data_IF_623894677623
#
_entry.id   IF_623894677623
#
_cell.length_a   1.000
_cell.length_b   1.000
_cell.length_c   1.000
_cell.angle_alpha   90.00
_cell.angle_beta   90.00
_cell.angle_gamma   90.00
#
_symmetry.space_group_name_H-M   'P 1'
#
loop_
_entity.id
_entity.type
_entity.pdbx_description
1 polymer ?
#
# COMPACT_ATOMS: atom_id res chain seq x y z
N UNK A 1 14.03 8.96 -16.52
CA UNK A 1 15.13 8.17 -17.41
C UNK A 1 14.87 6.95 -17.54
N UNK A 2 15.24 5.89 -15.71
CA UNK A 2 15.39 4.68 -16.11
C UNK A 2 14.15 4.16 -15.94
N UNK A 3 12.94 4.50 -15.55
CA UNK A 3 11.76 3.82 -16.07
C UNK A 3 11.19 3.84 -17.57
N UNK A 4 11.26 4.99 -18.20
CA UNK A 4 11.46 4.92 -19.39
C UNK A 4 12.36 3.85 -20.75
N UNK A 5 13.33 3.65 -20.04
CA UNK A 5 14.23 2.90 -21.00
C UNK A 5 13.96 0.98 -20.58
N UNK A 6 13.65 1.01 -18.99
CA UNK A 6 12.69 0.13 -18.73
C UNK A 6 11.60 -0.15 -19.46
N UNK A 7 10.67 0.44 -19.66
CA UNK A 7 9.50 0.35 -19.94
C UNK A 7 9.43 0.06 -22.28
N UNK A 8 10.33 0.72 -22.47
CA UNK A 8 10.91 0.36 -23.52
C UNK A 8 11.85 -0.59 -23.68
N UNK A 9 12.19 -1.07 -23.03
CA UNK A 9 12.84 -2.77 -23.23
C UNK A 9 11.57 -3.84 -23.34
N UNK A 10 10.74 -3.83 -22.18
CA UNK A 10 9.59 -4.62 -21.57
C UNK A 10 8.68 -4.65 -23.71
N UNK A 11 8.31 -3.42 -23.91
CA UNK A 11 7.70 -2.94 -25.20
C UNK A 11 8.45 -3.76 -26.47
N UNK A 12 9.84 -3.73 -26.33
CA UNK A 12 10.58 -4.50 -27.39
C UNK A 12 10.70 -5.77 -27.43
N UNK A 13 10.44 -6.33 -25.72
CA UNK A 13 10.53 -7.49 -25.81
C UNK A 13 9.25 -8.06 -25.97
N UNK A 14 8.01 -7.96 -25.99
CA UNK A 14 7.04 -8.43 -26.41
C UNK A 14 6.52 -8.41 -27.65
N UNK A 15 7.17 -7.36 -28.57
CA UNK A 15 6.90 -7.41 -29.91
C UNK A 15 7.83 -8.53 -30.23
N UNK A 16 9.22 -8.24 -30.11
CA UNK A 16 10.44 -9.58 -30.13
C UNK A 16 9.58 -11.20 -29.81
N UNK A 17 9.25 -11.38 -28.99
CA UNK A 17 8.57 -12.71 -28.49
C UNK A 17 7.48 -12.92 -29.49
N UNK A 18 6.53 -11.64 -29.72
CA UNK A 18 5.26 -11.99 -30.17
C UNK A 18 5.69 -12.42 -32.13
N UNK A 19 6.75 -11.57 -32.17
CA UNK A 19 7.45 -12.04 -33.97
C UNK A 19 7.92 -13.38 -34.00
N UNK A 20 9.25 -13.93 -33.34
CA UNK A 20 9.48 -15.25 -33.21
C UNK A 20 8.85 -16.65 -33.12
N UNK A 21 7.64 -16.21 -32.10
CA UNK A 21 7.16 -17.25 -31.80
C UNK A 21 6.11 -17.98 -32.98
N UNK A 22 5.96 -17.42 -33.81
CA UNK A 22 4.99 -17.37 -35.75
C UNK A 22 5.85 -17.41 -36.27
N UNK A 23 7.60 -17.26 -36.19
CA UNK A 23 8.19 -16.91 -36.99
C UNK A 23 8.55 -18.52 -37.95
N UNK A 24 7.92 -19.04 -38.87
CA UNK A 24 8.22 -20.22 -39.79
C UNK A 24 9.38 -19.86 -40.81
N UNK A 25 9.90 -18.96 -40.67
CA UNK A 25 10.65 -18.52 -42.20
C UNK A 25 12.72 -19.02 -42.37
N UNK A 26 13.16 -18.77 -43.06
CA UNK A 26 14.14 -19.87 -42.88
C UNK A 26 15.58 -18.45 -42.92
N UNK A 27 14.74 -16.93 -43.05
CA UNK A 27 16.15 -16.39 -43.55
C UNK A 27 16.57 -15.72 -42.04
N UNK A 28 16.12 -15.68 -41.27
CA UNK A 28 16.87 -15.32 -39.69
C UNK A 28 17.56 -16.84 -39.06
N UNK A 29 18.31 -16.61 -39.07
CA UNK A 29 19.37 -18.02 -38.30
C UNK A 29 19.24 -17.82 -36.76
N UNK A 30 18.83 -19.26 -36.44
CA UNK A 30 18.65 -19.96 -34.85
C UNK A 30 17.65 -18.99 -33.78
N UNK A 31 16.15 -19.07 -34.53
CA UNK A 31 15.29 -18.18 -34.11
C UNK A 31 14.90 -18.11 -32.98
N UNK A 32 15.30 -19.35 -32.35
CA UNK A 32 15.26 -19.60 -31.10
C UNK A 32 15.99 -18.85 -29.69
N UNK A 33 17.62 -18.80 -30.57
CA UNK A 33 18.58 -17.28 -29.77
C UNK A 33 17.88 -16.26 -29.65
N UNK A 34 17.39 -15.33 -30.85
CA UNK A 34 16.28 -14.18 -30.72
C UNK A 34 15.57 -14.67 -29.71
N UNK A 35 14.37 -15.31 -29.78
CA UNK A 35 13.24 -15.34 -28.66
C UNK A 35 13.71 -15.33 -27.44
N UNK A 36 14.71 -15.95 -26.84
CA UNK A 36 15.65 -16.21 -25.63
C UNK A 36 16.33 -15.01 -24.91
N UNK A 37 16.95 -13.73 -26.16
CA UNK A 37 17.41 -12.53 -26.04
C UNK A 37 16.54 -11.75 -25.80
N UNK A 38 15.01 -11.67 -26.26
CA UNK A 38 14.20 -11.03 -26.27
C UNK A 38 13.87 -11.00 -24.64
N UNK A 39 13.05 -12.13 -24.31
CA UNK A 39 12.99 -12.89 -23.29
C UNK A 39 14.25 -12.15 -21.74
N UNK A 40 15.01 -12.13 -22.21
CA UNK A 40 16.07 -11.82 -21.39
C UNK A 40 15.98 -9.99 -21.05
N UNK A 41 15.60 -9.44 -22.09
CA UNK A 41 15.03 -8.08 -22.33
C UNK A 41 14.44 -7.24 -22.00
N UNK A 42 13.06 -8.46 -21.49
CA UNK A 42 12.15 -8.12 -20.96
C UNK A 42 11.95 -8.22 -19.45
N UNK A 43 13.17 -9.36 -18.81
CA UNK A 43 13.60 -8.96 -17.47
C UNK A 43 14.56 -8.41 -17.41
N UNK A 44 15.14 -7.95 -17.98
CA UNK A 44 16.00 -6.42 -17.61
C UNK A 44 15.06 -5.29 -17.41
N UNK A 45 14.00 -5.41 -18.42
CA UNK A 45 12.94 -4.21 -18.51
C UNK A 45 12.44 -3.78 -17.42
N UNK A 46 11.96 -5.01 -16.37
CA UNK A 46 11.29 -5.19 -15.33
C UNK A 46 12.41 -5.00 -14.06
N UNK A 47 13.51 -5.22 -14.09
CA UNK A 47 14.16 -4.97 -13.20
C UNK A 47 14.79 -3.66 -12.86
N UNK A 48 14.91 -3.21 -14.18
CA UNK A 48 15.37 -1.86 -14.00
C UNK A 48 13.98 -0.33 -13.59
N UNK A 49 12.63 -0.69 -13.95
CA UNK A 49 11.37 -0.50 -13.19
C UNK A 49 11.39 -0.65 -11.91
N UNK A 50 11.80 -2.05 -11.41
CA UNK A 50 11.84 -2.41 -10.24
C UNK A 50 12.28 -1.38 -9.14
N UNK A 51 13.96 -1.83 -9.68
CA UNK A 51 15.07 -0.49 -8.99
C UNK A 51 14.83 0.72 -8.90
N UNK A 52 14.02 1.27 -9.94
CA UNK A 52 13.74 2.58 -9.79
C UNK A 52 12.31 3.08 -8.47
N UNK A 53 11.79 2.19 -8.66
CA UNK A 53 10.42 2.75 -8.13
C UNK A 53 10.62 1.95 -6.62
N UNK A 54 11.85 1.14 -5.94
CA UNK A 54 12.68 0.58 -4.53
C UNK A 54 13.13 1.92 -4.39
N UNK A 55 13.77 2.63 -5.43
CA UNK A 55 14.79 4.02 -5.20
C UNK A 55 13.78 5.09 -4.51
N UNK A 56 12.61 5.73 -5.56
CA UNK A 56 11.66 6.61 -4.98
C UNK A 56 11.28 6.40 -3.62
N UNK A 57 10.25 4.91 -3.00
CA UNK A 57 9.85 4.63 -2.21
C UNK A 57 10.53 4.86 -0.89
N UNK A 58 11.76 4.51 -1.15
CA UNK A 58 12.96 4.62 0.26
C UNK A 58 13.32 6.03 -0.02
N UNK A 59 13.09 7.07 -0.39
CA UNK A 59 13.37 8.64 -0.40
C UNK A 59 12.14 9.51 -0.43
N UNK A 60 10.96 8.65 -0.41
CA UNK A 60 9.83 8.86 -0.34
C UNK A 60 9.51 8.55 1.80
N UNK A 61 9.99 7.47 2.05
CA UNK A 61 10.00 6.71 3.52
C UNK A 61 10.70 7.70 4.49
N UNK A 62 11.66 7.97 3.87
CA UNK A 62 12.33 8.82 4.67
C UNK A 62 12.25 10.26 4.40
N UNK A 63 11.40 10.91 3.70
CA UNK A 63 11.54 12.33 3.89
C UNK A 63 9.89 12.40 4.79
N UNK A 64 9.24 11.43 4.65
CA UNK A 64 8.07 11.09 5.77
C UNK A 64 8.64 11.14 7.07
N UNK A 65 9.71 10.50 7.54
CA UNK A 65 10.30 9.85 8.90
C UNK A 65 10.96 11.25 9.12
N UNK A 66 11.39 12.08 8.10
CA UNK A 66 12.10 13.53 8.61
C UNK A 66 10.92 14.55 8.78
N UNK A 67 9.87 14.57 8.21
CA UNK A 67 8.83 15.16 8.52
C UNK A 67 8.58 14.92 10.13
N UNK A 68 8.00 13.60 10.30
CA UNK A 68 7.55 13.57 11.45
C UNK A 68 8.31 13.67 12.36
N UNK A 69 9.68 13.02 12.49
CA UNK A 69 10.55 13.64 13.73
C UNK A 69 10.79 15.13 14.16
N UNK A 70 10.74 15.82 12.81
CA UNK A 70 10.96 17.98 12.98
C UNK A 70 9.44 17.90 13.97
N UNK A 71 8.28 17.50 12.83
CA UNK A 71 6.76 17.96 13.97
C UNK A 71 7.22 17.78 15.32
N UNK A 72 7.34 16.02 15.80
CA UNK A 72 7.58 15.91 17.23
C UNK A 72 8.86 16.84 17.85
N UNK A 73 9.67 17.19 17.24
CA UNK A 73 10.35 17.67 18.32
C UNK A 73 10.18 19.26 18.36
N UNK A 74 8.99 19.72 17.63
CA UNK A 74 8.09 21.12 18.15
C UNK A 74 6.98 20.76 18.45
N UNK A 75 6.31 19.81 18.65
CA UNK A 75 5.30 19.66 18.83
C UNK A 75 5.05 19.43 20.51
N UNK A 76 3.51 19.76 21.36
CA UNK A 76 3.51 19.63 22.51
C UNK A 76 3.33 17.81 23.05
N UNK A 77 4.10 17.48 24.26
CA UNK A 77 3.93 16.00 23.98
C UNK A 77 2.88 15.73 24.77
N UNK A 78 1.58 14.80 25.08
CA UNK A 78 0.60 14.28 26.03
C UNK A 78 0.98 12.91 25.91
N UNK A 79 1.10 12.51 27.65
CA UNK A 79 0.85 11.12 27.37
C UNK A 79 -0.63 11.15 27.79
N UNK A 80 -1.23 10.15 27.09
CA UNK A 80 -2.62 9.76 27.12
C UNK A 80 -2.44 9.19 28.45
N UNK A 81 -3.88 9.59 28.73
CA UNK A 81 -4.75 8.74 30.14
C UNK A 81 -6.02 8.25 29.27
N UNK A 82 -5.90 6.79 29.51
CA UNK A 82 -6.35 5.62 29.18
C UNK A 82 -8.13 5.79 29.84
N UNK A 83 -8.25 6.56 30.96
CA UNK A 83 -9.73 6.71 31.27
C UNK A 83 -10.48 8.02 30.80
N UNK A 84 -9.54 8.16 29.69
CA UNK A 84 -10.31 9.91 28.27
C UNK A 84 -10.28 9.31 27.43
N UNK A 85 -9.86 7.78 26.88
CA UNK A 85 -10.10 7.17 25.74
C UNK A 85 -11.21 6.38 25.29
N UNK A 86 -11.87 7.02 24.33
CA UNK A 86 -12.67 5.90 23.52
C UNK A 86 -12.51 5.25 22.90
N UNK A 87 -12.58 3.71 22.69
CA UNK A 87 -12.38 3.17 21.40
C UNK A 87 -13.50 2.52 20.43
N UNK A 88 -13.46 2.61 19.39
CA UNK A 88 -14.51 2.83 18.61
C UNK A 88 -14.40 1.54 17.17
N UNK A 89 -15.05 1.18 16.58
CA UNK A 89 -14.86 0.07 15.53
C UNK A 89 -15.81 1.21 14.68
N UNK A 90 -14.81 1.03 12.97
CA UNK A 90 -15.50 1.28 11.74
C UNK A 90 -15.48 0.12 10.86
N UNK A 91 -16.60 -0.55 10.38
CA UNK A 91 -16.51 -1.86 9.08
C UNK A 91 -16.78 -0.71 7.94
N UNK A 92 -15.97 -1.53 7.15
CA UNK A 92 -16.34 -1.00 5.70
C UNK A 92 -16.10 -2.21 5.28
N UNK A 93 -16.99 -2.45 3.94
CA UNK A 93 -17.62 -3.44 2.77
C UNK A 93 -16.15 -2.96 1.84
N UNK A 94 -15.14 -3.74 1.52
CA UNK A 94 -14.49 -3.76 0.16
C UNK A 94 -14.74 -5.14 -0.57
N UNK A 95 -15.43 -4.59 -1.87
CA UNK A 95 -14.74 -5.60 -3.20
C UNK A 95 -14.33 -6.11 -3.56
N UNK A 96 -13.81 -7.11 -3.62
CA UNK A 96 -12.38 -7.76 -4.01
C UNK A 96 -12.59 -8.67 -5.09
N UNK A 97 -12.40 -8.31 -6.45
CA UNK A 97 -12.39 -9.68 -7.17
C UNK A 97 -11.51 -10.88 -6.55
N UNK A 98 -12.28 -11.98 -6.45
CA UNK A 98 -11.81 -13.54 -6.46
C UNK A 98 -10.97 -13.57 -7.18
N UNK A 99 -9.45 -13.97 -6.43
CA UNK A 99 -8.26 -14.30 -6.81
C UNK A 99 -8.49 -16.08 -7.56
N UNK A 100 -9.79 -16.68 -6.58
CA UNK A 100 -9.93 -17.77 -7.30
C UNK A 100 -10.82 -18.14 -9.11
N UNK A 101 -11.55 -16.88 -9.07
CA UNK A 101 -12.29 -16.66 -10.64
C UNK A 101 -12.02 -16.38 -11.35
N UNK A 102 -10.53 -15.66 -11.40
CA UNK A 102 -9.65 -15.16 -12.38
C UNK A 102 -8.81 -16.28 -13.12
N UNK A 103 -8.50 -17.54 -12.35
CA UNK A 103 -8.60 -18.89 -12.95
C UNK A 103 -8.80 -19.19 -13.62
N UNK A 104 -10.75 -19.78 -13.39
CA UNK A 104 -11.17 -19.85 -14.47
C UNK A 104 -11.71 -19.53 -15.42
N UNK A 105 -11.44 -18.14 -15.35
CA UNK A 105 -11.74 -16.93 -16.57
C UNK A 105 -10.64 -17.17 -17.78
N UNK A 106 -9.36 -18.10 -17.72
CA UNK A 106 -8.05 -18.20 -18.36
C UNK A 106 -8.76 -19.39 -19.03
N UNK A 107 -9.38 -20.32 -18.43
CA UNK A 107 -9.98 -22.15 -19.12
C UNK A 107 -11.41 -22.21 -19.73
N UNK A 108 -12.03 -20.88 -19.09
CA UNK A 108 -13.34 -21.06 -20.14
C UNK A 108 -13.03 -20.73 -21.12
N UNK A 109 -14.33 -21.17 -22.08
CA UNK A 109 -14.80 -20.71 -23.58
C UNK A 109 -15.72 -19.63 -23.25
N UNK A 110 -15.38 -18.27 -23.60
CA UNK A 110 -16.43 -17.55 -23.39
C UNK A 110 -17.98 -17.31 -23.58
N UNK A 111 -18.22 -18.56 -23.91
CA UNK A 111 -19.83 -18.60 -23.90
C UNK A 111 -20.22 -19.34 -22.67
N UNK A 112 -19.86 -19.92 -22.00
CA UNK A 112 -19.44 -20.15 -20.52
C UNK A 112 -19.85 -19.51 -19.45
N UNK A 113 -19.54 -17.97 -19.91
CA UNK A 113 -18.91 -16.78 -18.92
C UNK A 113 -20.08 -16.01 -17.68
N UNK A 114 -21.11 -17.29 -18.14
CA UNK A 114 -22.04 -16.58 -17.44
C UNK A 114 -22.23 -16.09 -15.73
N UNK A 115 -21.85 -15.28 -16.38
CA UNK A 115 -22.07 -14.17 -14.40
C UNK A 115 -21.92 -14.98 -13.55
N UNK A 116 -20.79 -15.28 -12.88
CA UNK A 116 -20.49 -15.64 -11.68
C UNK A 116 -20.25 -14.42 -11.04
N UNK A 117 -20.96 -13.88 -10.07
CA UNK A 117 -20.60 -12.39 -9.54
C UNK A 117 -19.18 -12.66 -8.63
N UNK A 118 -17.94 -12.34 -9.21
CA UNK A 118 -16.71 -12.97 -9.20
C UNK A 118 -16.29 -11.73 -8.03
N UNK A 119 -17.09 -11.00 -7.00
CA UNK A 119 -17.29 -10.65 -6.32
C UNK A 119 -16.85 -10.89 -4.51
N UNK A 120 -16.42 -10.95 -4.32
CA UNK A 120 -16.21 -11.29 -2.57
C UNK A 120 -16.16 -10.17 -1.93
N UNK A 121 -16.89 -9.61 -1.20
CA UNK A 121 -17.33 -8.87 0.17
C UNK A 121 -16.52 -8.86 1.16
N UNK A 122 -15.39 -8.42 1.05
CA UNK A 122 -14.43 -8.99 2.69
C UNK A 122 -14.91 -7.50 3.57
N UNK A 123 -15.26 -7.77 4.96
CA UNK A 123 -15.48 -6.88 6.12
C UNK A 123 -13.66 -6.34 6.63
N UNK A 124 -13.57 -5.43 6.20
CA UNK A 124 -12.44 -5.08 6.86
C UNK A 124 -13.08 -4.15 8.07
N UNK A 125 -12.54 -4.73 9.25
CA UNK A 125 -12.61 -4.65 10.70
C UNK A 125 -12.08 -3.80 11.24
N UNK A 126 -11.67 -2.38 11.16
CA UNK A 126 -10.74 -1.26 11.61
C UNK A 126 -11.26 -0.29 12.76
N UNK A 127 -10.13 -0.24 13.65
CA UNK A 127 -10.69 0.61 15.14
C UNK A 127 -9.94 2.22 15.03
N UNK A 128 -10.27 2.86 15.69
CA UNK A 128 -10.07 4.05 15.77
C UNK A 128 -9.98 4.14 17.52
N UNK A 129 -9.23 5.28 17.78
CA UNK A 129 -9.00 5.43 19.29
C UNK A 129 -9.88 7.31 19.08
N UNK A 130 -10.58 7.95 20.23
CA UNK A 130 -11.15 9.13 20.45
C UNK A 130 -10.46 9.41 21.75
N UNK A 131 -9.45 10.30 22.01
CA UNK A 131 -9.15 10.45 23.19
C UNK A 131 -9.34 12.08 23.94
N UNK A 132 -10.06 12.79 24.52
CA UNK A 132 -10.95 14.10 25.02
C UNK A 132 -10.15 14.18 26.35
N UNK A 133 -9.88 15.22 25.61
CA UNK A 133 -8.93 15.95 26.87
C UNK A 133 -8.80 17.98 26.72
N UNK A 134 -8.46 18.42 28.31
CA UNK A 134 -8.85 19.94 27.90
C UNK A 134 -7.09 19.81 27.13
N UNK A 135 -7.03 21.48 26.04
CA UNK A 135 -5.70 21.72 25.72
C UNK A 135 -5.85 23.40 25.69
N UNK A 136 -4.62 23.89 26.65
CA UNK A 136 -5.05 25.16 26.70
C UNK A 136 -5.57 25.73 27.60
N UNK A 137 -6.85 25.51 28.22
CA UNK A 137 -8.20 25.40 28.52
C UNK A 137 -9.48 24.96 27.81
N UNK A 138 -9.44 24.87 26.46
CA UNK A 138 -10.21 24.59 25.92
C UNK A 138 -10.51 23.06 26.17
N UNK A 139 -11.89 22.30 25.81
CA UNK A 139 -11.94 21.21 25.73
C UNK A 139 -12.24 20.58 24.04
N UNK A 140 -10.93 19.64 23.98
CA UNK A 140 -10.61 19.38 22.58
C UNK A 140 -10.56 17.93 22.54
N UNK A 141 -11.20 17.19 21.05
CA UNK A 141 -10.98 16.25 20.95
C UNK A 141 -10.09 15.76 20.01
N UNK A 142 -9.46 14.91 19.73
CA UNK A 142 -8.84 14.00 19.04
C UNK A 142 -8.90 12.70 18.79
N UNK A 143 -8.64 12.27 17.31
CA UNK A 143 -9.23 10.97 16.40
C UNK A 143 -8.45 10.55 16.15
N UNK A 144 -7.60 8.90 16.57
CA UNK A 144 -6.20 8.62 16.01
C UNK A 144 -6.70 8.23 14.21
N UNK A 145 -5.76 7.94 13.58
CA UNK A 145 -5.80 7.03 12.35
C UNK A 145 -6.21 5.72 12.72
N UNK A 146 -6.68 5.44 11.80
CA UNK A 146 -7.42 3.86 11.65
C UNK A 146 -6.61 3.13 11.87
N UNK A 147 -6.36 1.49 12.90
CA UNK A 147 -5.76 0.79 12.65
C UNK A 147 -6.26 -0.60 12.28
N UNK A 148 -6.13 -1.62 11.61
CA UNK A 148 -6.39 -2.97 10.96
C UNK A 148 -6.83 -3.39 12.40
N UNK A 149 -7.06 -3.36 13.36
CA UNK A 149 -7.20 -4.26 14.48
C UNK A 149 -8.87 -4.02 15.20
N UNK A 150 -9.14 -5.36 15.71
CA UNK A 150 -10.63 -4.94 16.43
C UNK A 150 -10.46 -3.99 17.63
N UNK A 151 -11.23 -3.57 18.16
CA UNK A 151 -11.60 -2.64 19.12
C UNK A 151 -10.37 -3.31 20.33
N UNK A 152 -10.84 -4.61 20.71
CA UNK A 152 -10.27 -4.75 21.87
C UNK A 152 -8.85 -4.97 21.83
N UNK A 153 -8.30 -5.84 20.73
CA UNK A 153 -6.88 -5.92 20.28
C UNK A 153 -6.55 -4.44 20.73
N UNK A 154 -6.76 -3.22 20.04
CA UNK A 154 -6.47 -1.67 20.31
C UNK A 154 -5.96 -1.26 21.37
N UNK A 155 -7.60 -1.89 22.28
CA UNK A 155 -7.06 -1.65 23.91
C UNK A 155 -5.97 -2.11 24.47
N UNK A 156 -6.16 -2.95 24.36
CA UNK A 156 -5.09 -3.83 24.94
C UNK A 156 -3.41 -3.58 24.52
N UNK A 157 -3.07 -3.13 23.18
CA UNK A 157 -2.02 -2.07 22.58
C UNK A 157 -1.74 -1.07 23.18
N UNK A 158 -2.60 -0.25 23.82
CA UNK A 158 -2.73 0.56 24.10
C UNK A 158 -2.31 0.89 25.65
N UNK A 159 -2.89 -0.26 26.35
CA UNK A 159 -2.50 -0.89 27.75
C UNK A 159 -1.08 -0.38 27.56
N UNK A 160 -0.64 -1.70 27.03
CA UNK A 160 0.44 -2.24 26.93
C UNK A 160 1.43 -1.22 26.13
N UNK A 161 1.57 -0.48 26.00
CA UNK A 161 2.27 0.32 24.41
C UNK A 161 1.56 1.96 25.23
N UNK A 162 2.36 2.74 26.18
CA UNK A 162 2.49 4.07 26.46
C UNK A 162 2.16 4.93 24.88
N UNK A 163 0.84 5.45 24.96
CA UNK A 163 0.33 5.93 23.31
C UNK A 163 1.08 7.58 23.75
N UNK A 164 1.78 8.38 22.82
CA UNK A 164 1.42 10.13 23.02
C UNK A 164 1.26 10.48 22.05
N UNK A 165 0.49 11.48 22.17
CA UNK A 165 -0.24 12.60 21.35
C UNK A 165 1.00 13.65 21.41
N UNK A 166 1.16 13.96 19.91
CA UNK A 166 1.48 15.17 19.85
C UNK A 166 0.76 16.23 19.14
N UNK A 167 0.81 17.44 19.70
CA UNK A 167 0.24 18.73 18.82
C UNK A 167 1.31 19.36 18.66
N UNK A 168 1.09 20.10 17.83
CA UNK A 168 1.31 21.18 16.91
C UNK A 168 1.32 22.95 17.94
N UNK A 169 1.74 23.40 18.48
CA UNK A 169 1.43 24.41 19.96
C UNK A 169 0.92 25.83 19.29
N UNK A 170 0.94 25.66 17.95
CA UNK A 170 0.05 27.19 17.25
C UNK A 170 -1.23 26.39 16.70
N UNK A 171 -1.26 25.21 16.66
CA UNK A 171 -2.71 24.78 15.74
C UNK A 171 -2.94 23.67 15.72
N UNK A 172 -3.66 23.03 16.71
CA UNK A 172 -4.47 22.10 17.52
C UNK A 172 -4.99 21.11 16.50
N UNK A 173 -5.67 21.62 14.92
CA UNK A 173 -5.84 20.50 14.27
C UNK A 173 -4.93 19.54 13.69
N UNK A 174 -3.93 20.08 14.00
CA UNK A 174 -1.92 19.50 13.51
C UNK A 174 -1.78 18.63 14.61
N UNK A 175 -2.44 17.03 14.85
CA UNK A 175 -2.02 15.86 15.36
C UNK A 175 -1.42 15.19 15.27
N UNK A 176 -0.24 14.27 16.16
CA UNK A 176 -0.14 13.09 15.79
C UNK A 176 -0.09 11.98 16.84
N UNK A 177 -0.88 10.84 16.81
CA UNK A 177 -0.72 9.98 17.80
C UNK A 177 0.77 8.94 17.60
N UNK A 178 1.41 8.72 18.57
CA UNK A 178 2.86 7.90 18.15
C UNK A 178 2.71 6.60 19.41
N UNK A 179 2.10 5.70 18.43
CA UNK A 179 1.95 4.26 19.12
C UNK A 179 3.68 3.76 19.06
N UNK A 180 4.13 3.63 20.47
CA UNK A 180 5.60 3.42 20.63
C UNK A 180 5.38 1.68 20.20
N UNK A 181 6.00 1.00 19.50
CA UNK A 181 5.75 -0.56 18.82
C UNK A 181 7.21 -1.01 19.80
#
# INVERSE_FOLDING_TARGET
>A
MRTIFGLLFIIASLLGITFFKYYNGSVIPYPTLWYISFVILGLLGAWLIYSATRKVNKIMDQHINSEVEKFKANAEKIELDFDKCEFKSGSFSHQIEDPTASTVKLFAPDSLALIADTTITENVIQSYLTYTDSFKGEPCKFVSQYFPFDPSMLKFHVLKHHIILYIDRFDKRKYLFDLKS
#
